data_IF_073999481044
#
_entry.id   IF_073999481044
#
_cell.length_a   1.000
_cell.length_b   1.000
_cell.length_c   1.000
_cell.angle_alpha   90.00
_cell.angle_beta   90.00
_cell.angle_gamma   90.00
#
_symmetry.space_group_name_H-M   'P 1'
#
loop_
_entity.id
_entity.type
_entity.pdbx_description
1 polymer ?
#
# COMPACT_ATOMS: atom_id res chain seq x y z
N UNK A 1 14.53 -8.10 81.86
CA UNK A 1 14.69 -6.97 82.04
C UNK A 1 13.94 -5.76 81.48
N UNK A 2 13.49 -4.95 82.46
CA UNK A 2 12.37 -3.95 82.16
C UNK A 2 12.97 -3.24 80.65
N UNK A 3 12.38 -1.95 80.24
CA UNK A 3 11.79 -1.89 78.91
C UNK A 3 11.78 -0.11 78.65
N UNK A 4 11.38 -0.34 77.52
CA UNK A 4 10.82 1.36 76.42
C UNK A 4 11.74 2.50 77.03
N UNK A 5 11.50 3.34 75.60
CA UNK A 5 10.66 4.57 75.31
C UNK A 5 10.71 5.01 74.05
N UNK A 6 9.61 5.64 73.02
CA UNK A 6 9.21 6.54 72.40
C UNK A 6 9.18 7.96 72.57
N UNK A 7 9.23 8.81 72.04
CA UNK A 7 8.49 9.90 71.52
C UNK A 7 9.67 10.67 70.58
N UNK A 8 9.49 12.05 69.94
CA UNK A 8 7.81 12.44 69.14
C UNK A 8 8.29 13.53 68.99
N UNK A 9 8.12 13.57 67.41
CA UNK A 9 7.50 15.27 67.15
C UNK A 9 7.94 15.98 66.50
N UNK A 10 7.48 17.24 65.79
CA UNK A 10 7.92 18.83 65.58
C UNK A 10 7.92 18.75 63.76
N UNK A 11 7.06 19.24 63.15
CA UNK A 11 6.88 19.66 61.95
C UNK A 11 7.72 21.26 61.70
N UNK A 12 7.60 21.81 60.21
CA UNK A 12 7.04 22.91 59.70
C UNK A 12 7.76 22.89 58.52
N UNK A 13 6.76 23.44 57.55
CA UNK A 13 7.46 24.03 56.63
C UNK A 13 7.87 25.08 56.32
N UNK A 14 9.02 25.61 54.95
CA UNK A 14 8.52 26.87 54.65
C UNK A 14 9.01 26.93 52.51
N UNK A 15 8.21 27.77 52.18
CA UNK A 15 8.09 27.54 50.71
C UNK A 15 8.57 28.96 50.31
N UNK A 16 9.60 29.07 49.15
CA UNK A 16 9.74 30.15 48.14
C UNK A 16 11.76 30.35 48.04
N UNK A 17 11.54 30.71 47.10
CA UNK A 17 10.86 31.22 45.45
C UNK A 17 12.46 31.11 44.38
N UNK A 18 12.28 31.14 43.13
CA UNK A 18 13.19 31.25 41.77
C UNK A 18 13.45 32.51 42.02
N UNK A 19 14.81 32.22 41.23
CA UNK A 19 15.08 33.82 40.55
C UNK A 19 16.00 33.14 39.06
N UNK A 20 15.89 32.87 38.47
CA UNK A 20 15.76 33.91 36.78
C UNK A 20 17.73 34.23 36.38
N UNK A 21 17.86 33.68 35.40
CA UNK A 21 18.85 34.24 34.85
C UNK A 21 19.00 35.96 34.16
N UNK A 22 20.36 36.64 33.77
CA UNK A 22 20.33 36.59 32.44
C UNK A 22 21.66 36.38 31.61
N UNK A 23 21.54 36.54 30.52
CA UNK A 23 22.82 36.37 29.56
C UNK A 23 23.55 36.94 28.95
N UNK A 24 24.62 36.97 28.22
CA UNK A 24 25.75 37.48 27.08
C UNK A 24 26.06 38.90 27.37
N UNK A 25 27.48 38.15 27.04
CA UNK A 25 28.64 39.31 26.13
C UNK A 25 29.49 38.58 26.15
N UNK A 26 30.04 38.15 24.40
CA UNK A 26 31.32 38.20 24.01
C UNK A 26 32.17 39.72 24.00
N UNK A 27 33.37 39.82 24.25
CA UNK A 27 34.23 39.79 23.34
C UNK A 27 35.70 39.50 23.38
N UNK A 28 36.40 39.46 22.69
CA UNK A 28 38.29 38.97 22.81
C UNK A 28 39.17 40.54 22.76
N UNK A 29 40.20 40.26 23.59
CA UNK A 29 41.32 40.63 23.48
C UNK A 29 42.34 39.81 23.61
N UNK A 30 43.41 40.12 23.31
CA UNK A 30 44.68 39.60 23.47
C UNK A 30 46.24 39.94 23.69
N UNK A 31 46.83 39.25 24.24
CA UNK A 31 48.21 39.32 24.12
C UNK A 31 48.99 40.08 25.24
N UNK A 32 49.66 39.31 26.09
CA UNK A 32 51.61 38.92 25.87
C UNK A 32 51.74 38.12 26.51
N UNK A 33 52.24 36.82 26.43
CA UNK A 33 53.61 36.62 26.31
C UNK A 33 54.59 36.28 27.44
N UNK A 34 54.67 35.08 27.31
CA UNK A 34 56.30 34.08 27.83
C UNK A 34 55.92 32.43 27.00
N UNK A 35 56.64 32.43 25.80
CA UNK A 35 57.63 30.92 25.57
C UNK A 35 58.22 30.98 26.54
N UNK A 36 58.39 29.72 26.70
CA UNK A 36 58.72 28.49 26.25
C UNK A 36 58.34 27.26 26.32
N UNK A 37 58.30 25.87 26.16
CA UNK A 37 58.34 24.33 26.40
C UNK A 37 57.53 23.65 26.43
N UNK A 38 56.49 23.62 25.38
CA UNK A 38 55.97 21.88 24.49
C UNK A 38 55.66 21.02 26.08
N UNK A 39 54.16 21.44 26.54
CA UNK A 39 53.12 20.44 26.91
C UNK A 39 52.45 19.68 26.25
N UNK A 40 53.05 18.54 25.78
CA UNK A 40 52.42 17.75 24.75
C UNK A 40 50.58 17.77 25.09
N UNK A 41 50.25 17.83 24.42
CA UNK A 41 48.41 17.95 24.73
C UNK A 41 48.26 16.43 25.47
N UNK A 42 47.25 16.85 26.91
CA UNK A 42 46.80 15.87 27.10
C UNK A 42 45.84 14.96 26.56
N UNK A 43 45.88 14.01 25.85
CA UNK A 43 45.40 13.02 25.13
C UNK A 43 43.99 12.62 26.39
N UNK A 44 42.94 13.04 26.17
CA UNK A 44 42.02 12.68 27.22
C UNK A 44 42.14 10.83 26.26
N UNK A 45 42.47 10.06 27.35
CA UNK A 45 42.71 8.31 27.31
C UNK A 45 40.91 8.10 27.63
N UNK A 46 39.95 8.32 26.81
CA UNK A 46 38.54 7.64 26.89
C UNK A 46 38.60 6.18 27.54
N UNK A 47 38.87 6.15 28.88
CA UNK A 47 38.62 4.92 29.36
C UNK A 47 38.19 3.68 28.40
N UNK A 48 38.56 2.72 27.87
CA UNK A 48 37.96 1.87 26.90
C UNK A 48 36.40 1.49 27.99
N UNK A 49 35.58 1.60 26.89
CA UNK A 49 34.21 0.70 27.99
C UNK A 49 34.16 -0.50 28.12
N UNK A 50 33.99 -0.80 29.23
CA UNK A 50 34.00 -2.26 29.75
C UNK A 50 33.19 -3.07 28.77
N UNK A 51 34.46 -3.98 28.21
CA UNK A 51 33.78 -4.94 27.41
C UNK A 51 32.66 -5.67 28.08
N UNK A 52 31.37 -5.60 26.94
CA UNK A 52 30.37 -6.20 27.30
C UNK A 52 30.76 -7.78 28.24
N UNK A 53 30.16 -7.91 29.38
CA UNK A 53 30.38 -9.33 29.42
C UNK A 53 29.38 -10.54 28.82
N UNK A 54 30.58 -11.25 28.35
CA UNK A 54 29.94 -12.29 27.06
C UNK A 54 29.13 -13.34 27.70
N UNK A 55 28.22 -13.76 27.31
CA UNK A 55 27.36 -14.86 28.36
C UNK A 55 27.79 -15.95 28.13
N UNK A 56 27.42 -16.44 28.93
CA UNK A 56 28.58 -18.22 29.25
C UNK A 56 28.32 -19.35 27.79
N UNK A 57 26.74 -19.04 27.60
CA UNK A 57 26.16 -19.71 26.31
C UNK A 57 26.90 -19.17 25.18
N UNK A 58 27.76 -18.15 24.96
CA UNK A 58 27.87 -17.34 23.97
C UNK A 58 29.04 -18.18 23.22
N UNK A 59 29.91 -19.49 22.08
CA UNK A 59 30.62 -20.23 21.43
C UNK A 59 31.22 -19.18 20.07
N UNK A 60 32.09 -18.25 20.70
CA UNK A 60 32.29 -17.73 19.30
C UNK A 60 33.27 -18.46 18.21
N UNK A 61 32.39 -18.32 17.21
CA UNK A 61 32.58 -18.87 16.03
C UNK A 61 34.27 -18.58 16.03
N UNK A 62 34.90 -19.88 16.08
CA UNK A 62 36.20 -19.53 15.47
C UNK A 62 36.60 -19.61 14.02
N UNK A 63 36.45 -18.00 13.55
CA UNK A 63 37.40 -17.96 11.88
C UNK A 63 38.61 -18.48 11.92
N UNK A 64 38.85 -19.53 10.98
CA UNK A 64 40.54 -19.55 10.68
C UNK A 64 41.13 -18.68 11.13
N UNK A 65 42.70 -18.89 11.39
CA UNK A 65 43.31 -17.47 11.53
C UNK A 65 43.68 -17.34 10.32
N UNK A 66 43.50 -17.69 8.78
CA UNK A 66 43.50 -17.55 7.75
C UNK A 66 42.51 -16.45 6.68
N UNK A 67 41.59 -15.81 7.62
CA UNK A 67 40.39 -15.21 6.50
C UNK A 67 40.13 -13.70 6.78
N UNK A 68 41.42 -13.20 7.56
CA UNK A 68 40.86 -11.53 8.48
C UNK A 68 42.05 -10.72 7.69
N UNK A 69 42.32 -11.01 6.49
CA UNK A 69 43.12 -9.85 6.08
C UNK A 69 42.11 -9.61 4.79
N UNK A 70 41.03 -8.44 4.84
CA UNK A 70 40.36 -8.20 4.01
C UNK A 70 40.61 -7.38 3.03
N UNK A 71 42.06 -7.11 3.52
CA UNK A 71 42.64 -5.94 2.50
C UNK A 71 43.94 -6.52 1.05
N UNK A 72 43.88 -7.82 1.57
CA UNK A 72 44.85 -8.65 1.13
C UNK A 72 44.76 -9.23 -0.73
N UNK A 73 43.71 -8.60 -1.18
CA UNK A 73 43.23 -8.88 -2.41
C UNK A 73 44.75 -8.66 -3.51
N UNK A 74 45.22 -9.34 -3.79
CA UNK A 74 46.41 -9.62 -4.38
C UNK A 74 48.00 -8.95 -3.78
N UNK A 75 48.04 -9.23 -2.89
CA UNK A 75 49.39 -9.33 -1.43
C UNK A 75 50.08 -9.90 -1.50
N UNK A 76 51.02 -10.37 -2.17
CA UNK A 76 52.45 -12.08 -1.92
C UNK A 76 52.14 -11.88 -0.28
N UNK A 77 52.53 -11.01 0.69
CA UNK A 77 52.47 -11.67 1.93
C UNK A 77 51.65 -12.18 2.63
N UNK A 78 50.17 -12.36 1.66
CA UNK A 78 49.35 -13.11 2.06
C UNK A 78 49.68 -14.47 2.04
N UNK A 79 49.89 -15.52 3.45
CA UNK A 79 50.05 -17.08 2.82
C UNK A 79 48.37 -17.50 2.11
N UNK A 80 48.84 -17.88 1.01
CA UNK A 80 47.49 -18.67 0.26
C UNK A 80 46.96 -19.45 0.62
N UNK A 81 45.58 -19.94 0.77
CA UNK A 81 44.82 -21.24 1.47
C UNK A 81 45.35 -22.48 0.86
N UNK A 82 46.03 -23.22 1.33
CA UNK A 82 46.43 -24.54 0.90
C UNK A 82 45.22 -25.97 1.09
N UNK A 83 45.51 -26.73 0.42
CA UNK A 83 45.05 -27.89 0.00
C UNK A 83 44.74 -28.61 1.60
N UNK A 84 46.25 -28.93 2.42
CA UNK A 84 46.22 -29.62 3.65
C UNK A 84 45.28 -28.51 4.37
N UNK A 85 45.46 -27.40 4.67
CA UNK A 85 44.70 -26.63 5.28
C UNK A 85 43.13 -26.46 5.22
N UNK A 86 42.74 -26.98 4.25
CA UNK A 86 41.51 -27.50 3.45
C UNK A 86 40.90 -28.00 4.57
N UNK A 87 41.86 -29.41 4.20
CA UNK A 87 41.78 -30.86 4.67
C UNK A 87 41.26 -30.78 6.35
N UNK A 88 42.22 -30.00 6.86
CA UNK A 88 42.62 -30.13 8.42
C UNK A 88 41.14 -29.56 8.90
N UNK A 89 41.05 -28.18 8.39
CA UNK A 89 39.51 -27.68 8.75
C UNK A 89 38.60 -28.97 8.68
N UNK A 90 38.37 -28.88 7.06
CA UNK A 90 36.84 -30.39 6.92
C UNK A 90 37.23 -31.45 7.60
N UNK A 91 38.58 -31.27 8.83
CA UNK A 91 37.57 -33.02 9.79
C UNK A 91 37.77 -32.03 11.29
N UNK A 92 38.27 -30.69 11.64
CA UNK A 92 37.99 -30.49 12.66
C UNK A 92 36.38 -29.86 12.64
N UNK A 93 35.75 -29.73 11.49
CA UNK A 93 34.38 -29.37 11.47
C UNK A 93 33.32 -30.23 11.18
N UNK A 94 33.75 -31.48 11.01
CA UNK A 94 33.39 -32.55 10.11
C UNK A 94 32.00 -33.17 11.63
N UNK A 95 32.38 -32.64 12.75
CA UNK A 95 31.98 -33.77 13.87
C UNK A 95 31.20 -32.12 14.28
N UNK A 96 31.11 -31.38 13.93
CA UNK A 96 30.17 -30.29 14.65
C UNK A 96 28.99 -30.18 13.64
N UNK A 97 27.94 -30.53 14.59
CA UNK A 97 26.40 -30.30 13.77
C UNK A 97 25.74 -29.22 13.39
N UNK A 98 26.64 -28.10 13.96
CA UNK A 98 26.57 -26.63 13.70
C UNK A 98 26.91 -26.18 12.52
N UNK A 99 28.02 -27.06 12.41
CA UNK A 99 28.62 -26.54 10.78
C UNK A 99 27.86 -27.25 9.61
N UNK A 100 27.77 -28.05 10.05
CA UNK A 100 26.40 -29.14 8.87
C UNK A 100 25.25 -28.38 8.96
N UNK A 101 24.63 -28.28 9.99
CA UNK A 101 23.41 -27.39 9.64
C UNK A 101 23.14 -26.08 8.98
N UNK A 102 24.87 -24.54 9.12
CA UNK A 102 24.97 -23.63 8.60
C UNK A 102 25.46 -24.02 6.99
N UNK A 103 26.34 -24.97 6.56
CA UNK A 103 25.89 -25.77 5.34
C UNK A 103 25.36 -25.66 5.12
N UNK A 104 24.03 -26.73 5.40
CA UNK A 104 22.54 -27.41 4.96
C UNK A 104 22.01 -25.76 4.56
N UNK A 105 22.11 -25.10 5.35
CA UNK A 105 21.73 -23.49 5.18
C UNK A 105 21.73 -22.14 4.05
N UNK A 106 23.09 -22.67 3.91
CA UNK A 106 23.84 -22.03 2.96
C UNK A 106 23.47 -22.57 1.60
N UNK A 107 23.73 -23.98 1.49
CA UNK A 107 23.57 -24.36 0.31
C UNK A 107 22.04 -24.48 -0.61
N UNK A 108 21.17 -24.28 1.20
CA UNK A 108 19.46 -24.11 0.33
C UNK A 108 19.13 -22.28 0.11
N UNK A 109 19.62 -21.52 0.75
CA UNK A 109 19.74 -20.28 0.44
C UNK A 109 20.36 -20.05 -0.88
N UNK A 110 21.57 -20.68 -1.69
CA UNK A 110 22.17 -20.35 -2.67
C UNK A 110 20.87 -20.73 -3.47
N UNK A 111 20.31 -22.32 -2.98
CA UNK A 111 19.48 -22.79 -4.29
C UNK A 111 17.81 -21.14 -4.72
N UNK A 112 17.94 -21.35 -3.42
CA UNK A 112 16.63 -19.77 -3.46
C UNK A 112 17.31 -18.98 -4.15
N UNK A 113 18.52 -17.77 -4.15
CA UNK A 113 18.58 -17.54 -4.56
C UNK A 113 19.07 -17.39 -6.13
N UNK A 114 19.78 -18.65 -6.59
CA UNK A 114 19.58 -19.12 -8.16
C UNK A 114 18.03 -19.23 -8.80
N UNK A 115 16.88 -19.53 -8.05
CA UNK A 115 15.51 -19.52 -8.67
C UNK A 115 15.17 -18.37 -8.23
N UNK A 116 15.46 -17.39 -7.88
CA UNK A 116 15.13 -15.84 -7.29
C UNK A 116 15.36 -15.33 -8.99
N UNK A 117 16.76 -15.34 -8.93
CA UNK A 117 17.66 -14.55 -10.31
C UNK A 117 16.86 -15.35 -11.47
N UNK A 118 16.69 -16.62 -11.75
CA UNK A 118 16.16 -17.67 -12.60
C UNK A 118 14.55 -16.46 -13.21
N UNK A 119 13.70 -16.26 -11.68
CA UNK A 119 12.60 -15.63 -11.86
C UNK A 119 12.76 -14.35 -12.10
N UNK A 120 13.66 -13.51 -11.93
CA UNK A 120 13.94 -11.96 -11.59
C UNK A 120 14.93 -12.02 -13.52
N UNK A 121 14.86 -12.53 -14.11
CA UNK A 121 15.66 -12.79 -15.46
C UNK A 121 14.74 -12.50 -16.46
N UNK A 122 13.72 -14.20 -16.12
CA UNK A 122 12.11 -13.97 -16.81
C UNK A 122 11.18 -12.78 -16.26
N UNK A 123 11.18 -12.32 -15.79
CA UNK A 123 10.73 -10.72 -15.64
C UNK A 123 11.46 -9.65 -15.85
N UNK A 124 12.80 -9.78 -16.30
CA UNK A 124 13.34 -8.21 -17.28
C UNK A 124 13.99 -8.89 -17.87
N UNK A 125 13.21 -9.48 -18.77
CA UNK A 125 13.25 -10.11 -20.40
C UNK A 125 12.77 -9.56 -21.24
N UNK A 126 12.69 -8.80 -22.47
CA UNK A 126 12.77 -7.76 -23.22
C UNK A 126 11.26 -8.23 -24.18
N UNK A 127 10.80 -9.17 -23.68
CA UNK A 127 9.40 -9.94 -24.43
C UNK A 127 8.13 -9.03 -24.02
N UNK A 128 7.65 -8.53 -23.19
CA UNK A 128 6.47 -8.39 -22.61
C UNK A 128 6.46 -7.39 -21.68
N UNK A 129 5.95 -6.54 -22.04
CA UNK A 129 5.34 -5.46 -21.38
C UNK A 129 5.25 -5.40 -19.65
N UNK A 130 6.31 -5.33 -18.97
CA UNK A 130 6.30 -6.46 -17.81
C UNK A 130 5.57 -5.27 -16.68
N UNK A 131 4.47 -5.35 -16.43
CA UNK A 131 3.40 -4.53 -15.90
C UNK A 131 3.77 -4.86 -14.31
N UNK A 132 4.30 -6.25 -13.90
CA UNK A 132 5.25 -6.19 -12.34
C UNK A 132 6.70 -5.35 -12.17
N UNK A 133 6.94 -4.58 -12.92
CA UNK A 133 7.52 -3.69 -12.56
C UNK A 133 7.53 -3.09 -11.26
N UNK A 134 8.50 -2.68 -10.40
CA UNK A 134 8.56 -2.12 -9.49
C UNK A 134 8.40 -0.48 -9.29
N UNK A 135 7.78 0.16 -9.78
CA UNK A 135 7.18 1.61 -9.34
C UNK A 135 7.77 1.94 -7.98
N UNK A 136 7.97 3.37 -7.83
CA UNK A 136 7.94 4.35 -6.96
C UNK A 136 7.11 4.52 -5.59
N UNK A 137 6.05 3.61 -6.28
CA UNK A 137 4.97 3.74 -5.18
C UNK A 137 5.02 2.44 -4.81
N UNK A 138 5.43 1.62 -5.04
CA UNK A 138 5.31 0.12 -4.17
C UNK A 138 6.37 0.65 -3.16
N UNK A 139 7.46 0.87 -3.36
CA UNK A 139 8.51 1.64 -2.47
C UNK A 139 7.96 2.37 -1.60
N UNK A 140 7.58 3.61 -1.65
CA UNK A 140 7.01 4.60 -0.88
C UNK A 140 5.68 3.73 -0.10
N UNK A 141 4.76 2.83 -0.99
CA UNK A 141 4.11 2.05 -0.22
C UNK A 141 4.76 1.33 1.02
N UNK A 142 5.52 0.17 0.79
CA UNK A 142 6.51 -0.37 1.62
C UNK A 142 7.37 0.26 2.55
N UNK A 143 7.80 1.72 2.33
CA UNK A 143 8.20 2.52 3.36
C UNK A 143 6.87 2.95 4.49
N UNK A 144 6.09 3.37 4.09
CA UNK A 144 5.22 4.01 4.68
C UNK A 144 4.08 3.05 5.40
N UNK A 145 4.39 1.45 5.34
CA UNK A 145 3.71 0.59 5.94
C UNK A 145 4.49 0.32 7.13
N UNK A 146 5.30 1.50 7.87
CA UNK A 146 5.89 1.83 9.14
C UNK A 146 6.90 0.81 9.98
N UNK A 147 8.75 0.67 9.36
CA UNK A 147 9.62 -0.05 9.82
C UNK A 147 10.13 0.04 11.33
N UNK A 148 8.83 0.67 12.44
CA UNK A 148 9.59 0.99 13.63
C UNK A 148 8.57 0.29 14.87
N UNK A 149 7.54 -0.08 14.26
CA UNK A 149 6.69 -0.58 15.70
C UNK A 149 7.13 -1.76 15.96
N UNK A 150 7.23 -2.72 17.05
CA UNK A 150 7.37 -4.28 17.16
C UNK A 150 5.84 -4.59 17.02
N UNK A 151 5.77 -5.36 15.86
CA UNK A 151 4.20 -5.85 15.42
C UNK A 151 4.28 -7.63 16.01
N UNK A 152 2.94 -7.78 16.56
CA UNK A 152 2.52 -9.00 16.70
C UNK A 152 2.88 -9.98 15.29
N UNK A 153 3.59 -11.19 15.21
CA UNK A 153 4.41 -11.99 14.11
C UNK A 153 3.60 -12.69 13.54
N UNK A 154 2.00 -12.16 13.42
CA UNK A 154 0.77 -12.45 13.34
C UNK A 154 0.18 -11.84 12.49
N UNK A 155 0.33 -10.23 12.11
CA UNK A 155 -0.09 -9.23 11.50
C UNK A 155 0.01 -8.84 10.25
N UNK A 156 0.93 -8.95 9.17
CA UNK A 156 1.82 -8.69 8.33
C UNK A 156 0.76 -8.85 6.85
N UNK A 157 -0.33 -8.00 7.04
CA UNK A 157 -1.42 -7.90 5.82
C UNK A 157 -0.52 -6.60 4.82
N UNK A 158 0.07 -7.27 4.39
CA UNK A 158 0.53 -6.28 3.07
C UNK A 158 -0.38 -7.22 2.60
N UNK A 159 -1.05 -5.74 1.47
CA UNK A 159 -2.40 -6.17 0.68
C UNK A 159 -2.03 -7.27 0.43
N UNK A 160 -2.99 -8.11 -0.30
CA UNK A 160 -2.74 -9.31 -1.15
C UNK A 160 -1.82 -8.87 -2.49
N UNK A 161 -2.51 -7.60 -3.56
CA UNK A 161 -1.33 -6.80 -4.21
C UNK A 161 -0.26 -7.00 -3.78
N UNK A 162 0.78 -6.19 -3.09
CA UNK A 162 1.81 -6.04 -2.57
C UNK A 162 2.82 -6.96 -2.63
N UNK A 163 2.13 -8.24 -2.22
CA UNK A 163 2.77 -9.72 -2.04
C UNK A 163 2.98 -10.37 -3.04
N UNK A 164 1.81 -9.97 -4.21
CA UNK A 164 1.86 -10.76 -5.69
C UNK A 164 2.91 -9.80 -6.54
N UNK A 165 2.77 -8.46 -6.32
CA UNK A 165 4.33 -7.66 -6.99
C UNK A 165 6.07 -8.01 -6.38
N UNK A 166 5.82 -8.25 -5.30
CA UNK A 166 7.30 -8.46 -4.42
C UNK A 166 7.48 -10.00 -4.70
N UNK A 167 6.69 -11.10 -5.34
CA UNK A 167 7.08 -12.42 -5.43
C UNK A 167 6.85 -12.29 -6.99
N UNK A 168 6.54 -11.69 -7.85
CA UNK A 168 6.42 -11.06 -9.37
C UNK A 168 7.79 -10.63 -9.72
N UNK A 169 8.84 -9.75 -8.48
CA UNK A 169 9.79 -9.04 -8.71
C UNK A 169 11.03 -10.08 -7.86
N UNK A 170 10.66 -11.39 -7.63
CA UNK A 170 12.01 -12.37 -6.97
C UNK A 170 12.37 -11.90 -5.72
N UNK A 171 11.65 -10.93 -4.92
CA UNK A 171 11.66 -10.53 -3.72
C UNK A 171 11.57 -11.68 -2.84
N UNK A 172 12.89 -12.18 -2.11
CA UNK A 172 12.59 -13.62 -1.28
C UNK A 172 11.42 -13.02 -0.01
N UNK A 173 10.43 -14.47 0.29
CA UNK A 173 9.54 -13.39 1.29
C UNK A 173 10.23 -13.29 2.79
N UNK A 174 11.64 -14.35 3.25
CA UNK A 174 11.86 -13.87 4.19
C UNK A 174 12.28 -12.35 4.52
N UNK A 175 12.45 -11.52 3.67
CA UNK A 175 12.52 -10.32 3.47
C UNK A 175 11.53 -9.50 4.06
N UNK A 176 10.12 -9.89 3.71
CA UNK A 176 9.28 -9.26 4.13
C UNK A 176 8.60 -8.98 5.58
N UNK A 177 9.79 -9.94 6.52
CA UNK A 177 9.52 -9.74 8.21
C UNK A 177 10.35 -8.09 8.51
N UNK A 178 10.80 -7.64 7.84
CA UNK A 178 12.22 -6.55 8.14
C UNK A 178 11.88 -5.53 7.10
N UNK A 179 11.68 -4.64 7.00
CA UNK A 179 11.22 -3.31 6.30
C UNK A 179 12.52 -2.44 5.50
N UNK A 180 14.02 -2.62 6.20
CA UNK A 180 14.51 -2.26 5.76
C UNK A 180 15.21 -2.84 4.48
N UNK A 181 15.39 -4.44 4.97
CA UNK A 181 15.79 -6.09 4.17
C UNK A 181 15.00 -5.45 2.84
N UNK A 182 13.57 -5.34 3.08
CA UNK A 182 12.70 -5.53 1.81
C UNK A 182 12.79 -4.03 0.88
N UNK A 183 13.02 -2.84 1.80
CA UNK A 183 13.04 -1.67 0.95
C UNK A 183 14.79 -1.75 0.15
N UNK A 184 15.81 -2.23 0.78
CA UNK A 184 17.15 -2.55 0.36
C UNK A 184 16.55 -3.18 -1.20
N UNK A 185 15.82 -4.40 -0.73
CA UNK A 185 15.86 -6.03 -2.10
C UNK A 185 15.15 -4.51 -3.22
N UNK A 186 13.73 -3.94 -3.07
CA UNK A 186 12.75 -3.10 -3.28
C UNK A 186 13.52 -2.21 -4.69
N UNK A 187 14.75 -1.42 -3.75
CA UNK A 187 15.47 -0.72 -4.89
C UNK A 187 17.00 -1.00 -5.68
N UNK A 188 17.31 -2.36 -4.70
CA UNK A 188 18.25 -3.00 -5.47
C UNK A 188 17.15 -3.54 -7.41
N UNK A 189 16.46 -4.04 -6.80
CA UNK A 189 15.53 -4.74 -7.84
C UNK A 189 15.05 -3.88 -8.53
N UNK A 190 14.94 -2.95 -8.71
CA UNK A 190 14.39 -1.19 -9.56
C UNK A 190 15.48 -0.62 -10.25
N UNK A 191 16.89 -0.81 -9.47
CA UNK A 191 17.96 -0.44 -10.45
C UNK A 191 18.28 -1.39 -11.13
N UNK A 192 18.05 -2.00 -10.93
CA UNK A 192 18.51 -3.27 -11.95
C UNK A 192 17.85 -3.79 -13.06
N UNK A 193 16.39 -3.51 -12.85
CA UNK A 193 15.06 -3.72 -13.96
C UNK A 193 15.76 -2.40 -15.19
N UNK A 194 15.48 -3.20 -16.20
CA UNK A 194 15.91 -2.58 -17.54
C UNK A 194 14.82 -1.65 -17.60
N UNK A 195 15.34 -0.20 -18.19
CA UNK A 195 14.13 0.62 -18.59
C UNK A 195 13.91 0.06 -20.48
N UNK A 196 13.21 -0.94 -20.31
CA UNK A 196 12.08 -0.65 -21.71
C UNK A 196 12.07 0.51 -22.06
N UNK A 197 11.51 0.72 -23.34
CA UNK A 197 10.99 1.87 -23.87
C UNK A 197 9.68 1.30 -24.22
N UNK A 198 8.79 2.05 -23.87
CA UNK A 198 7.50 1.75 -24.09
C UNK A 198 6.81 1.33 -25.30
N UNK A 199 6.37 0.70 -25.73
CA UNK A 199 6.21 0.21 -26.75
C UNK A 199 4.20 0.13 -27.00
N UNK A 200 3.61 0.84 -27.43
CA UNK A 200 2.05 0.51 -27.52
C UNK A 200 1.59 -0.59 -28.51
N UNK A 201 2.20 -1.47 -28.66
CA UNK A 201 1.76 -2.47 -29.07
C UNK A 201 1.60 -4.01 -28.18
N UNK A 202 2.74 -3.83 -27.55
CA UNK A 202 2.90 -4.70 -26.25
C UNK A 202 2.02 -4.58 -25.06
N UNK A 203 1.76 -3.11 -24.96
CA UNK A 203 0.68 -2.68 -24.19
C UNK A 203 -0.80 -3.21 -24.46
N UNK A 204 -0.99 -3.32 -25.63
CA UNK A 204 -2.16 -3.75 -26.29
C UNK A 204 -2.06 -5.51 -25.78
N UNK A 205 -1.16 -5.98 -26.30
CA UNK A 205 -1.21 -7.62 -26.18
C UNK A 205 -0.97 -7.59 -24.62
N UNK A 206 -0.68 -7.15 -23.89
CA UNK A 206 -0.48 -7.65 -22.20
C UNK A 206 -1.73 -7.23 -21.75
N UNK A 207 -2.62 -6.35 -21.81
CA UNK A 207 -4.03 -5.65 -21.96
C UNK A 207 -5.05 -7.00 -22.20
N UNK A 208 -4.55 -7.60 -23.76
CA UNK A 208 -5.51 -9.19 -23.87
C UNK A 208 -5.32 -9.95 -22.92
N UNK A 209 -3.80 -10.10 -22.60
CA UNK A 209 -3.02 -11.38 -22.19
C UNK A 209 -3.63 -11.15 -20.26
N UNK A 210 -3.73 -10.21 -20.17
CA UNK A 210 -4.78 -9.87 -18.41
C UNK A 210 -5.70 -11.14 -17.92
N UNK A 211 -5.49 -11.88 -17.12
CA UNK A 211 -6.23 -12.49 -16.23
C UNK A 211 -6.70 -12.38 -15.20
N UNK A 212 -5.90 -11.57 -14.46
CA UNK A 212 -6.19 -11.41 -13.30
C UNK A 212 -6.79 -9.69 -13.22
N UNK A 213 -7.09 -9.12 -11.85
CA UNK A 213 -7.81 -7.68 -11.86
C UNK A 213 -5.97 -7.01 -11.35
N UNK A 214 -5.45 -8.17 -10.74
CA UNK A 214 -4.21 -7.57 -10.13
C UNK A 214 -3.63 -7.26 -11.35
N UNK A 215 -3.41 -7.84 -12.32
CA UNK A 215 -2.60 -7.55 -13.54
C UNK A 215 -3.12 -6.40 -14.45
N UNK A 216 -4.37 -6.13 -14.18
CA UNK A 216 -4.57 -4.91 -15.19
C UNK A 216 -4.87 -4.23 -14.30
N UNK A 217 -5.02 -3.97 -12.93
CA UNK A 217 -4.30 -2.79 -11.87
C UNK A 217 -3.11 -2.05 -12.05
N UNK A 218 -2.73 -3.41 -12.40
CA UNK A 218 -0.96 -3.15 -12.27
C UNK A 218 -0.78 -2.56 -13.78
N UNK A 219 -1.09 -2.95 -14.71
CA UNK A 219 -0.87 -2.00 -16.22
C UNK A 219 -1.77 -0.63 -16.20
N UNK A 220 -2.53 -0.43 -15.64
CA UNK A 220 -3.11 0.89 -15.57
C UNK A 220 -2.37 1.65 -14.87
N UNK A 221 -1.91 1.47 -13.49
CA UNK A 221 -1.33 2.23 -12.43
C UNK A 221 0.01 2.37 -13.18
N UNK A 222 0.85 1.32 -14.04
CA UNK A 222 2.12 1.98 -14.47
C UNK A 222 1.80 2.67 -15.88
N UNK A 223 0.57 2.78 -16.53
CA UNK A 223 0.48 3.90 -17.89
C UNK A 223 -0.10 5.08 -16.80
N UNK A 224 -0.21 5.37 -15.75
CA UNK A 224 -0.31 6.30 -14.58
C UNK A 224 0.85 6.48 -14.14
N UNK A 225 1.64 6.36 -13.74
CA UNK A 225 3.20 6.41 -13.62
C UNK A 225 3.97 6.80 -15.11
N UNK A 226 3.99 6.43 -16.31
CA UNK A 226 4.67 6.81 -17.50
C UNK A 226 3.71 8.55 -18.05
N UNK A 227 3.51 9.29 -17.23
CA UNK A 227 2.52 10.14 -17.36
C UNK A 227 3.18 11.50 -18.62
N UNK A 228 4.41 11.20 -18.48
CA UNK A 228 5.58 12.24 -19.15
C UNK A 228 5.80 11.94 -20.65
N UNK A 229 5.83 10.44 -21.03
CA UNK A 229 6.18 10.43 -22.10
C UNK A 229 5.76 9.54 -23.30
N UNK A 230 4.15 9.30 -23.36
CA UNK A 230 4.01 8.67 -24.45
C UNK A 230 2.53 10.00 -24.94
N UNK A 231 2.09 9.74 -26.23
CA UNK A 231 1.16 10.49 -26.92
C UNK A 231 0.01 9.33 -26.46
N UNK A 232 -1.27 9.94 -25.45
CA UNK A 232 -2.23 8.79 -24.90
C UNK A 232 -3.36 8.78 -26.30
N UNK A 233 -3.19 9.18 -27.75
CA UNK A 233 -3.79 8.93 -28.93
C UNK A 233 -3.25 7.06 -28.87
N UNK A 234 -2.11 6.62 -28.30
CA UNK A 234 -2.10 5.28 -28.60
C UNK A 234 -2.35 3.99 -27.68
N UNK A 235 -3.69 4.91 -26.48
CA UNK A 235 -3.77 4.32 -25.62
C UNK A 235 -5.14 3.34 -25.51
N UNK A 236 -4.60 2.16 -25.71
CA UNK A 236 -5.80 1.18 -26.05
C UNK A 236 -7.27 1.40 -25.20
N UNK A 237 -8.01 2.36 -24.92
CA UNK A 237 -8.75 2.54 -23.90
C UNK A 237 -10.13 1.39 -24.04
N UNK A 238 -10.27 1.00 -25.22
CA UNK A 238 -11.51 0.44 -25.68
C UNK A 238 -11.38 -1.43 -25.11
N UNK A 239 -9.81 -0.99 -25.42
CA UNK A 239 -8.66 -3.17 -25.16
C UNK A 239 -8.77 -3.58 -23.63
N UNK A 240 -9.18 -1.44 -22.83
CA UNK A 240 -9.35 -1.69 -21.32
C UNK A 240 -10.72 -2.04 -20.96
N UNK A 241 -11.18 -1.46 -21.56
CA UNK A 241 -13.11 -1.73 -21.34
C UNK A 241 -13.23 -3.16 -21.75
N UNK A 242 -12.76 -3.38 -22.34
CA UNK A 242 -13.10 -5.16 -22.91
C UNK A 242 -12.36 -5.85 -22.23
N UNK A 243 -11.42 -5.30 -21.46
CA UNK A 243 -10.71 -6.55 -20.41
C UNK A 243 -11.23 -6.04 -18.82
N UNK A 244 -11.65 -5.08 -18.95
CA UNK A 244 -12.42 -4.62 -17.59
C UNK A 244 -14.01 -5.51 -17.51
N UNK A 245 -14.50 -5.47 -18.70
CA UNK A 245 -16.01 -6.34 -18.84
C UNK A 245 -15.40 -7.57 -18.55
N UNK A 246 -14.68 -8.55 -19.33
CA UNK A 246 -14.45 -9.58 -19.09
C UNK A 246 -13.88 -10.15 -17.84
N UNK A 247 -13.60 -8.92 -16.72
CA UNK A 247 -13.09 -9.23 -15.27
C UNK A 247 -13.76 -8.82 -14.66
N UNK A 248 -15.05 -8.19 -14.98
CA UNK A 248 -16.15 -7.54 -14.56
C UNK A 248 -16.88 -8.44 -13.49
N UNK A 249 -17.03 -9.54 -13.57
CA UNK A 249 -17.49 -10.73 -12.98
C UNK A 249 -16.44 -11.24 -11.64
N UNK A 250 -15.39 -11.04 -11.64
CA UNK A 250 -14.49 -11.36 -10.41
C UNK A 250 -14.89 -10.73 -9.35
N UNK A 251 -15.56 -11.40 -8.11
CA UNK A 251 -15.57 -10.77 -6.73
C UNK A 251 -14.81 -9.54 -6.45
N UNK A 252 -13.31 -9.51 -6.47
CA UNK A 252 -12.88 -8.26 -6.49
C UNK A 252 -12.86 -6.58 -7.06
N UNK A 253 -13.68 -7.30 -8.48
CA UNK A 253 -14.03 -5.84 -9.23
C UNK A 253 -13.68 -4.18 -8.66
N UNK A 254 -14.29 -4.23 -7.44
CA UNK A 254 -13.59 -3.43 -7.07
C UNK A 254 -13.03 -2.28 -6.35
N UNK A 255 -12.01 -3.11 -6.52
CA UNK A 255 -10.21 -2.71 -5.74
C UNK A 255 -10.13 -2.18 -6.97
N UNK A 256 -10.35 -2.15 -8.37
CA UNK A 256 -9.74 -1.23 -9.66
C UNK A 256 -10.08 0.04 -9.72
N UNK A 257 -11.56 0.44 -8.66
CA UNK A 257 -12.11 1.83 -8.99
C UNK A 257 -11.56 2.70 -8.42
N UNK A 258 -9.97 2.71 -7.45
CA UNK A 258 -9.43 3.57 -7.46
C UNK A 258 -8.23 4.04 -8.39
N UNK A 259 -7.90 3.13 -9.18
CA UNK A 259 -7.03 3.15 -10.22
C UNK A 259 -7.67 3.96 -11.16
N UNK A 260 -8.77 3.28 -11.65
CA UNK A 260 -9.73 3.77 -12.46
C UNK A 260 -10.05 5.30 -12.33
N UNK A 261 -10.69 5.47 -11.07
CA UNK A 261 -11.02 7.03 -10.66
C UNK A 261 -9.66 8.05 -11.24
N UNK A 262 -8.55 7.87 -10.76
CA UNK A 262 -7.19 8.14 -10.74
C UNK A 262 -6.85 8.36 -12.48
N UNK A 263 -7.03 7.55 -13.09
CA UNK A 263 -7.07 7.05 -14.57
C UNK A 263 -8.27 8.41 -15.50
N UNK A 264 -9.31 8.40 -15.01
CA UNK A 264 -10.78 9.10 -15.41
C UNK A 264 -9.86 10.49 -15.47
N UNK A 265 -9.16 11.00 -14.03
CA UNK A 265 -8.76 12.00 -13.68
C UNK A 265 -7.61 12.67 -14.53
N UNK A 266 -6.77 11.32 -14.96
CA UNK A 266 -5.72 12.15 -15.48
C UNK A 266 -5.65 12.56 -17.55
N UNK A 267 -7.05 11.65 -17.68
CA UNK A 267 -7.80 11.76 -18.87
C UNK A 267 -8.39 13.22 -19.05
N UNK A 268 -8.75 13.96 -18.28
CA UNK A 268 -9.43 14.75 -17.82
C UNK A 268 -9.05 16.13 -17.50
N UNK A 269 -7.44 15.39 -17.10
CA UNK A 269 -6.43 16.84 -16.85
C UNK A 269 -5.54 16.79 -18.26
N UNK A 270 -5.42 16.17 -19.12
CA UNK A 270 -4.28 16.02 -20.25
C UNK A 270 -4.89 16.34 -21.64
N UNK A 271 -6.61 16.61 -21.23
CA UNK A 271 -7.39 16.75 -22.18
C UNK A 271 -7.48 15.63 -23.40
N UNK A 272 -7.24 14.21 -22.82
CA UNK A 272 -7.44 12.72 -23.79
C UNK A 272 -8.90 12.74 -23.49
N UNK A 273 -9.33 11.89 -24.14
CA UNK A 273 -10.73 11.18 -24.89
C UNK A 273 -11.15 9.91 -23.81
N UNK A 274 -11.95 10.37 -23.03
CA UNK A 274 -12.52 8.81 -21.84
C UNK A 274 -13.17 8.18 -22.71
N UNK A 275 -13.10 6.99 -23.40
CA UNK A 275 -13.75 6.51 -24.36
C UNK A 275 -15.67 5.87 -23.88
N UNK A 276 -16.19 6.06 -24.51
CA UNK A 276 -17.80 5.70 -24.12
C UNK A 276 -17.25 4.31 -23.58
N UNK A 277 -17.08 2.67 -24.37
CA UNK A 277 -17.29 2.23 -23.83
C UNK A 277 -16.24 1.91 -22.37
N UNK A 278 -15.65 2.48 -21.96
CA UNK A 278 -14.43 2.48 -20.65
C UNK A 278 -15.83 3.35 -19.85
N UNK A 279 -16.28 4.42 -20.39
CA UNK A 279 -17.23 5.29 -19.14
C UNK A 279 -18.50 3.84 -18.76
N UNK A 280 -18.70 3.05 -20.01
CA UNK A 280 -19.96 2.22 -19.43
C UNK A 280 -19.41 1.38 -18.47
N UNK A 281 -18.54 0.79 -18.76
CA UNK A 281 -17.94 -0.44 -17.41
C UNK A 281 -17.63 0.33 -16.25
N UNK A 282 -17.36 1.40 -15.85
CA UNK A 282 -16.98 2.41 -15.07
C UNK A 282 -17.53 2.47 -14.22
N UNK A 283 -18.78 2.72 -14.89
CA UNK A 283 -20.11 2.68 -14.31
C UNK A 283 -20.84 1.63 -13.83
N UNK A 284 -21.14 0.94 -14.54
CA UNK A 284 -21.31 -0.84 -13.64
C UNK A 284 -20.66 -0.93 -12.47
N UNK A 285 -18.92 -1.14 -12.94
CA UNK A 285 -18.51 -1.19 -11.57
C UNK A 285 -18.66 -0.61 -10.49
N UNK A 286 -19.26 1.03 -10.41
CA UNK A 286 -19.17 1.72 -9.98
C UNK A 286 -20.97 1.29 -8.86
N UNK A 287 -21.75 1.48 -9.78
CA UNK A 287 -22.56 0.63 -9.25
C UNK A 287 -22.79 -0.95 -8.30
N UNK A 288 -22.25 -1.70 -9.25
CA UNK A 288 -21.80 -3.15 -8.31
C UNK A 288 -21.14 -2.57 -6.70
N UNK A 289 -20.35 -1.77 -6.93
CA UNK A 289 -19.53 -1.16 -6.11
C UNK A 289 -20.14 -0.86 -4.99
N UNK A 290 -21.57 0.44 -5.29
CA UNK A 290 -22.12 0.63 -4.20
C UNK A 290 -21.67 2.47 -4.13
N UNK A 291 -20.43 2.18 -5.02
CA UNK A 291 -19.54 3.87 -4.81
C UNK A 291 -20.76 5.20 -5.60
N UNK A 292 -21.59 5.22 -5.11
CA UNK A 292 -22.50 6.54 -5.53
C UNK A 292 -21.92 7.73 -6.18
N UNK A 293 -21.03 8.41 -5.51
CA UNK A 293 -20.22 9.63 -6.25
C UNK A 293 -19.20 9.05 -6.91
N UNK A 294 -18.61 7.89 -6.99
CA UNK A 294 -17.89 7.31 -8.38
C UNK A 294 -18.93 7.38 -9.95
N UNK A 295 -20.01 6.68 -9.29
CA UNK A 295 -21.04 6.52 -10.27
C UNK A 295 -21.52 7.93 -11.12
N UNK A 296 -22.09 9.16 -9.99
CA UNK A 296 -22.15 10.17 -10.38
C UNK A 296 -21.19 10.78 -11.26
N UNK A 297 -20.16 10.44 -10.65
CA UNK A 297 -19.15 11.40 -11.80
C UNK A 297 -18.52 10.70 -13.25
N UNK A 298 -19.15 9.64 -13.13
CA UNK A 298 -18.95 8.93 -14.40
C UNK A 298 -20.05 9.05 -15.55
N UNK A 299 -21.45 9.02 -14.97
CA UNK A 299 -22.55 9.28 -15.56
C UNK A 299 -22.70 10.96 -16.19
N UNK A 300 -22.16 11.92 -15.23
CA UNK A 300 -22.16 13.68 -15.41
C UNK A 300 -21.17 13.43 -16.60
N UNK A 301 -20.35 12.66 -17.17
CA UNK A 301 -19.32 12.92 -18.00
C UNK A 301 -19.50 12.41 -18.97
N UNK A 302 -20.66 10.86 -19.08
CA UNK A 302 -20.80 10.36 -20.37
C UNK A 302 -22.21 11.56 -20.50
N UNK A 303 -23.14 11.86 -20.11
CA UNK A 303 -24.17 13.09 -20.63
C UNK A 303 -23.09 14.35 -21.16
N UNK A 304 -22.08 14.80 -20.40
CA UNK A 304 -21.87 15.78 -20.76
C UNK A 304 -21.46 15.59 -22.64
N UNK A 305 -20.88 14.39 -22.69
CA UNK A 305 -20.25 14.15 -23.83
C UNK A 305 -20.92 13.19 -24.73
N UNK A 306 -22.61 13.05 -24.63
CA UNK A 306 -23.52 12.60 -25.62
C UNK A 306 -23.11 10.88 -25.88
N UNK A 307 -22.51 10.07 -24.73
CA UNK A 307 -21.96 9.02 -25.01
C UNK A 307 -23.16 8.25 -25.03
N UNK A 308 -24.15 8.57 -24.72
CA UNK A 308 -25.73 7.66 -24.69
C UNK A 308 -26.71 8.53 -25.53
N UNK A 309 -26.74 9.05 -26.84
CA UNK A 309 -27.28 9.69 -27.76
C UNK A 309 -27.57 8.63 -28.44
N UNK A 310 -28.72 8.26 -29.65
CA UNK A 310 -28.91 7.71 -30.45
C UNK A 310 -28.37 7.39 -31.84
N UNK A 311 -27.49 8.24 -31.96
CA UNK A 311 -26.36 8.50 -33.23
C UNK A 311 -24.73 7.89 -32.42
N UNK A 312 -24.68 7.63 -31.51
CA UNK A 312 -23.82 6.40 -31.39
C UNK A 312 -23.53 4.85 -30.53
N UNK A 313 -23.04 4.30 -31.16
CA UNK A 313 -22.83 2.98 -31.28
C UNK A 313 -22.56 2.70 -29.98
N UNK A 314 -23.38 3.09 -28.65
CA UNK A 314 -23.11 2.55 -27.20
C UNK A 314 -24.35 1.89 -26.46
N UNK A 315 -23.44 0.98 -26.10
CA UNK A 315 -24.62 -0.25 -25.29
C UNK A 315 -25.47 0.34 -24.30
N UNK A 316 -26.44 0.63 -24.79
CA UNK A 316 -27.56 1.03 -23.78
C UNK A 316 -27.99 0.22 -22.69
N UNK A 317 -27.44 -1.43 -22.79
CA UNK A 317 -27.58 -2.52 -21.95
C UNK A 317 -26.98 -2.41 -20.81
N UNK A 318 -25.63 -1.51 -21.12
CA UNK A 318 -24.29 -1.17 -19.68
C UNK A 318 -25.26 -0.04 -19.12
N UNK A 319 -26.55 0.82 -19.13
CA UNK A 319 -27.07 1.81 -18.43
C UNK A 319 -28.11 0.71 -18.23
N UNK A 320 -28.80 0.08 -18.94
CA UNK A 320 -30.12 -0.76 -18.36
C UNK A 320 -29.32 -1.38 -16.84
N UNK A 321 -28.04 -2.33 -17.33
CA UNK A 321 -27.37 -2.90 -16.19
C UNK A 321 -26.70 -2.47 -14.98
N UNK A 322 -26.59 -0.73 -15.15
CA UNK A 322 -26.14 0.06 -14.23
C UNK A 322 -27.51 -0.11 -13.54
N UNK A 323 -29.13 0.56 -13.89
CA UNK A 323 -30.08 0.58 -13.14
C UNK A 323 -30.71 -0.55 -12.25
N UNK A 324 -30.59 -1.99 -12.80
CA UNK A 324 -30.76 -3.37 -12.37
C UNK A 324 -30.10 -3.33 -11.50
N UNK A 325 -28.85 -2.67 -11.17
CA UNK A 325 -27.65 -2.87 -10.11
C UNK A 325 -28.23 -2.42 -8.90
N UNK A 326 -28.60 -0.88 -9.31
CA UNK A 326 -28.95 -0.09 -8.00
C UNK A 326 -30.75 -0.95 -8.10
N UNK A 327 -31.32 -0.81 -8.31
CA UNK A 327 -32.81 -1.96 -8.11
C UNK A 327 -32.83 -2.75 -7.36
N UNK A 328 -31.80 -3.77 -7.44
CA UNK A 328 -31.55 -4.44 -6.52
C UNK A 328 -30.65 -4.48 -5.45
N UNK A 329 -29.69 -3.70 -4.85
CA UNK A 329 -29.35 -2.73 -4.40
C UNK A 329 -30.02 -2.19 -2.95
N UNK A 330 -31.11 -1.49 -3.85
CA UNK A 330 -32.48 -0.53 -3.24
C UNK A 330 -32.74 -1.51 -2.55
N UNK A 331 -33.09 -2.87 -3.09
CA UNK A 331 -34.82 -3.32 -2.67
C UNK A 331 -34.00 -4.49 -1.73
N UNK A 332 -32.91 -4.88 -1.65
CA UNK A 332 -31.77 -4.95 -0.60
C UNK A 332 -31.91 -4.52 1.34
N UNK A 333 -32.14 -2.96 0.52
CA UNK A 333 -31.74 -2.12 1.61
C UNK A 333 -33.24 -1.88 2.32
N UNK A 334 -34.71 -1.86 1.75
CA UNK A 334 -35.92 -1.64 1.80
C UNK A 334 -35.79 -3.22 2.90
N UNK A 335 -35.79 -4.34 2.48
CA UNK A 335 -35.96 -5.64 3.17
C UNK A 335 -35.48 -5.76 4.26
N UNK A 336 -34.04 -5.07 4.54
CA UNK A 336 -33.06 -5.17 5.75
C UNK A 336 -33.66 -4.10 7.26
N UNK A 337 -34.67 -2.91 6.60
CA UNK A 337 -35.22 -2.04 7.14
C UNK A 337 -36.31 -2.68 8.19
N UNK A 338 -36.86 -3.64 7.86
CA UNK A 338 -38.30 -3.91 8.25
C UNK A 338 -38.02 -4.95 9.15
N UNK A 339 -37.04 -6.22 8.97
CA UNK A 339 -37.35 -7.44 9.68
C UNK A 339 -36.06 -7.88 10.48
N UNK A 340 -35.40 -7.15 10.62
CA UNK A 340 -34.17 -7.04 11.99
C UNK A 340 -32.99 -8.60 11.71
N UNK A 341 -32.97 -9.38 10.89
CA UNK A 341 -32.76 -10.73 10.42
C UNK A 341 -31.42 -10.72 10.02
N UNK A 342 -30.30 -11.32 10.81
CA UNK A 342 -29.43 -12.00 10.33
C UNK A 342 -29.51 -12.65 8.94
N UNK A 343 -28.89 -12.18 7.81
CA UNK A 343 -28.71 -12.73 6.53
C UNK A 343 -27.10 -13.61 6.91
N UNK A 344 -27.69 -14.82 7.21
CA UNK A 344 -26.09 -15.46 6.82
C UNK A 344 -25.95 -15.92 5.19
N UNK A 345 -24.91 -15.98 4.47
CA UNK A 345 -24.55 -16.32 3.04
C UNK A 345 -24.63 -15.07 1.77
N UNK A 346 -23.73 -14.17 2.08
CA UNK A 346 -22.87 -13.69 1.08
C UNK A 346 -22.00 -12.48 1.76
N UNK A 347 -20.46 -12.45 1.57
CA UNK A 347 -19.61 -11.68 2.30
C UNK A 347 -19.95 -10.14 1.81
N UNK A 348 -20.56 -10.00 0.34
CA UNK A 348 -21.34 -8.77 -0.63
C UNK A 348 -21.84 -7.95 0.02
N UNK A 349 -22.93 -8.31 1.04
CA UNK A 349 -24.38 -7.46 1.02
C UNK A 349 -24.25 -6.56 2.19
N UNK A 350 -23.47 -7.16 3.75
CA UNK A 350 -23.07 -6.31 4.45
C UNK A 350 -22.33 -5.23 4.48
N UNK A 351 -21.06 -5.08 3.80
CA UNK A 351 -20.32 -3.92 4.25
C UNK A 351 -20.90 -2.77 2.94
N UNK A 352 -21.81 -3.01 1.46
CA UNK A 352 -22.29 -2.09 0.99
C UNK A 352 -23.56 -1.23 1.84
N UNK A 353 -23.87 -1.87 2.70
CA UNK A 353 -25.54 -1.30 3.17
C UNK A 353 -24.91 -0.18 3.97
N UNK A 354 -23.21 -0.65 4.79
CA UNK A 354 -23.05 0.04 5.66
C UNK A 354 -22.13 1.44 4.84
N UNK A 355 -21.85 1.10 3.22
CA UNK A 355 -21.35 2.16 2.78
C UNK A 355 -22.42 3.20 2.13
N UNK A 356 -23.55 2.55 2.27
CA UNK A 356 -24.65 3.41 1.88
C UNK A 356 -25.49 4.57 2.76
N UNK A 357 -25.48 3.64 4.08
CA UNK A 357 -25.29 4.76 5.63
C UNK A 357 -23.91 5.66 6.43
N UNK A 358 -23.07 5.40 5.35
CA UNK A 358 -22.21 6.26 5.72
C UNK A 358 -22.48 7.89 4.79
N UNK A 359 -22.82 7.52 3.57
CA UNK A 359 -23.49 9.12 3.17
C UNK A 359 -24.23 9.85 4.31
N UNK A 360 -23.94 11.17 4.15
CA UNK A 360 -24.94 12.14 4.93
C UNK A 360 -26.34 12.23 4.44
N UNK A 361 -26.57 11.96 3.60
CA UNK A 361 -27.79 12.05 2.72
C UNK A 361 -28.00 11.31 1.74
N UNK A 362 -27.99 9.99 1.87
CA UNK A 362 -28.37 9.28 0.42
C UNK A 362 -28.72 8.92 -0.40
N UNK A 363 -29.92 9.88 -0.05
CA UNK A 363 -31.11 10.36 -1.05
C UNK A 363 -31.19 11.18 -1.87
N UNK A 364 -30.43 11.84 -1.46
CA UNK A 364 -30.00 13.63 -2.23
C UNK A 364 -29.35 12.72 -3.57
N UNK A 365 -28.03 12.28 -2.89
CA UNK A 365 -27.03 11.70 -4.16
C UNK A 365 -27.99 10.75 -5.19
N UNK A 366 -28.71 9.83 -4.68
CA UNK A 366 -29.46 8.69 -5.62
C UNK A 366 -30.59 9.77 -6.33
N UNK A 367 -31.21 10.96 -5.76
CA UNK A 367 -32.37 11.85 -6.61
C UNK A 367 -31.36 12.23 -7.65
N UNK A 368 -30.21 12.77 -7.42
CA UNK A 368 -29.44 13.22 -8.54
C UNK A 368 -28.77 12.67 -9.57
N UNK A 369 -28.47 11.37 -9.18
CA UNK A 369 -27.96 10.35 -9.95
C UNK A 369 -29.70 9.74 -10.97
N UNK A 370 -30.57 10.08 -10.57
CA UNK A 370 -31.86 10.17 -11.22
C UNK A 370 -32.17 11.00 -12.68
N UNK A 371 -32.09 11.77 -11.84
CA UNK A 371 -31.90 13.31 -12.81
C UNK A 371 -30.88 12.81 -14.10
N UNK A 372 -29.56 12.22 -13.58
CA UNK A 372 -28.85 12.36 -14.83
C UNK A 372 -29.58 10.98 -15.60
N UNK A 373 -29.67 9.99 -15.22
CA UNK A 373 -30.36 8.93 -16.10
C UNK A 373 -31.70 9.56 -17.03
N UNK A 374 -32.16 10.10 -16.48
CA UNK A 374 -33.54 10.83 -16.65
C UNK A 374 -33.18 11.45 -18.05
N UNK A 375 -31.89 12.18 -17.98
CA UNK A 375 -31.60 12.62 -19.42
C UNK A 375 -31.20 11.57 -20.32
N UNK A 376 -30.41 11.01 -19.85
CA UNK A 376 -30.38 9.75 -20.98
C UNK A 376 -31.89 8.90 -21.58
N UNK A 377 -32.43 9.00 -20.42
CA UNK A 377 -34.01 8.20 -20.69
C UNK A 377 -34.47 9.08 -22.15
N UNK A 378 -34.57 10.52 -22.31
CA UNK A 378 -35.05 11.17 -23.13
C UNK A 378 -34.33 11.62 -23.95
N UNK A 379 -33.41 11.52 -24.14
CA UNK A 379 -32.22 10.90 -25.46
C UNK A 379 -32.87 9.65 -26.05
N UNK A 380 -33.60 8.69 -25.34
CA UNK A 380 -33.67 7.81 -26.03
C UNK A 380 -34.86 6.95 -25.85
N UNK A 381 -35.97 7.60 -26.63
CA UNK A 381 -37.52 7.61 -26.22
C UNK A 381 -37.82 6.14 -26.32
N UNK A 382 -37.03 5.69 -27.85
CA UNK A 382 -37.56 4.61 -28.31
C UNK A 382 -37.35 3.38 -27.41
N UNK A 383 -36.49 3.22 -26.68
CA UNK A 383 -36.41 2.20 -25.05
C UNK A 383 -37.35 2.02 -23.94
N UNK A 384 -38.50 1.50 -24.10
CA UNK A 384 -40.16 1.39 -22.88
C UNK A 384 -38.94 0.77 -22.18
N UNK A 385 -37.88 -0.52 -22.20
CA UNK A 385 -37.69 -0.85 -20.92
C UNK A 385 -36.51 -0.04 -20.13
N UNK A 386 -35.76 0.75 -20.66
CA UNK A 386 -35.28 1.66 -19.88
C UNK A 386 -35.58 2.74 -19.30
N UNK A 387 -37.19 3.07 -19.70
CA UNK A 387 -37.83 3.72 -19.36
C UNK A 387 -38.53 3.41 -17.62
N UNK A 388 -39.47 2.05 -18.26
CA UNK A 388 -39.33 1.20 -17.08
C UNK A 388 -39.08 0.93 -15.59
N UNK A 389 -37.58 0.57 -16.07
CA UNK A 389 -36.25 0.58 -14.79
C UNK A 389 -36.43 1.83 -14.30
N UNK A 390 -36.23 2.63 -15.31
CA UNK A 390 -35.74 4.41 -14.43
C UNK A 390 -36.86 4.74 -13.84
N UNK A 391 -38.15 4.55 -13.65
CA UNK A 391 -39.74 5.03 -13.18
C UNK A 391 -39.61 4.30 -11.69
N UNK A 392 -39.03 2.84 -12.12
CA UNK A 392 -39.07 1.74 -10.62
C UNK A 392 -37.67 2.49 -9.91
N UNK A 393 -36.48 2.46 -10.22
CA UNK A 393 -35.87 2.96 -9.25
C UNK A 393 -35.99 4.50 -8.39
N UNK A 394 -36.65 5.26 -9.74
CA UNK A 394 -37.03 6.74 -8.85
C UNK A 394 -38.10 6.57 -7.73
N UNK A 395 -39.32 5.72 -8.00
CA UNK A 395 -40.26 5.27 -6.84
C UNK A 395 -39.54 4.87 -5.74
N UNK A 396 -38.49 4.07 -5.74
CA UNK A 396 -38.09 3.41 -4.91
C UNK A 396 -36.99 4.07 -4.13
N UNK A 397 -36.14 5.47 -4.63
CA UNK A 397 -35.50 6.25 -4.12
C UNK A 397 -36.96 7.27 -3.25
N UNK A 398 -37.61 7.30 -3.66
CA UNK A 398 -38.82 8.52 -3.13
C UNK A 398 -39.12 7.91 -2.09
N UNK A 399 -39.52 6.35 -1.92
CA UNK A 399 -39.96 5.65 -0.55
C UNK A 399 -38.56 5.69 0.17
N UNK A 400 -37.39 6.07 0.04
CA UNK A 400 -36.89 5.96 1.04
C UNK A 400 -36.48 7.24 2.22
N UNK A 401 -37.00 6.72 3.15
CA UNK A 401 -36.67 7.93 4.86
C UNK A 401 -35.42 8.74 4.29
N UNK A 402 -36.69 9.99 4.53
CA UNK A 402 -35.12 10.97 4.58
C UNK A 402 -34.36 11.14 6.42
N UNK A 403 -33.57 10.06 5.94
CA UNK A 403 -32.70 9.55 7.07
C UNK A 403 -32.04 11.55 7.82
N UNK A 404 -32.58 11.83 8.71
CA UNK A 404 -31.79 12.77 9.19
C UNK A 404 -31.35 12.18 10.37
N UNK A 405 -30.04 11.12 10.01
CA UNK A 405 -29.04 10.60 10.65
C UNK A 405 -27.92 10.93 11.09
N UNK A 406 -28.13 12.43 11.49
CA UNK A 406 -27.52 13.94 12.07
C UNK A 406 -27.62 14.27 13.30
N UNK A 407 -28.51 13.85 14.37
CA UNK A 407 -28.30 14.53 15.88
C UNK A 407 -28.12 13.09 17.16
N UNK A 408 -28.16 11.86 16.37
CA UNK A 408 -28.29 11.36 17.89
C UNK A 408 -26.52 10.90 17.98
N UNK A 409 -25.98 11.17 17.36
CA UNK A 409 -24.46 10.96 17.59
C UNK A 409 -23.59 11.71 18.17
N UNK A 410 -23.73 13.15 18.90
CA UNK A 410 -23.76 14.37 19.04
C UNK A 410 -23.59 13.97 21.00
N UNK A 411 -24.96 13.18 21.56
CA UNK A 411 -25.38 13.34 22.36
C UNK A 411 -24.55 12.62 23.21
N UNK A 412 -23.77 11.32 23.10
CA UNK A 412 -23.16 9.92 24.03
C UNK A 412 -22.11 10.46 24.20
N UNK A 413 -21.29 11.48 24.09
CA UNK A 413 -19.65 11.99 24.25
C UNK A 413 -19.48 13.25 25.65
N UNK A 414 -21.12 13.75 25.66
CA UNK A 414 -21.09 14.62 26.96
C UNK A 414 -21.41 13.85 28.35
N UNK A 415 -21.66 12.87 28.18
CA UNK A 415 -21.85 12.13 29.57
C UNK A 415 -20.70 11.37 30.53
N UNK A 416 -19.62 11.20 29.41
CA UNK A 416 -18.43 10.53 30.29
C UNK A 416 -17.10 11.79 30.86
N UNK A 417 -17.62 12.43 30.97
CA UNK A 417 -16.64 13.82 31.95
C UNK A 417 -16.75 14.40 32.59
N UNK A 418 -18.05 14.12 33.56
CA UNK A 418 -18.25 14.46 34.75
C UNK A 418 -17.97 13.72 36.13
N UNK A 419 -16.58 13.08 36.52
CA UNK A 419 -16.32 12.63 37.28
C UNK A 419 -15.11 12.71 38.12
N UNK A 420 -14.74 13.80 38.18
CA UNK A 420 -13.06 13.53 39.29
C UNK A 420 -12.92 15.50 39.24
N UNK A 421 -13.41 15.98 40.64
CA UNK A 421 -12.70 16.67 41.34
C UNK A 421 -12.70 16.23 42.22
#
# INVERSE_FOLDING_TARGET
MKPWRITSAGAARSVRRRAVAPEATSCFHSSTSSYEVLRRPRIHVKKKPEEPAVPPSWKPFEIPNVLLDLDSWGNEYTRPYDADEAKTQRQKWAADPRHDAIRKRVVRFSRILAKLDESFDRVNEDAAWQHWRLMDQDIMVAALQNPGAPRPRESHDYSSFQRHVFYNNAIPESTYRDDKRLIGWLLHRRLTTRHDRFHPDRLASAIDASKSISDLHRLISSLLDLKQRIPMERFHANKIAAALSRLSTDPDHVKLLPVLNSFFLHCKQSGYTFTPALCDICMVISARALRLGALEMYLQHGVNNEYWDNSTPTKIEDVQLTLNTLEWHLGNFQTKSIDGGEVRDRPFSARHINDLANYANPRDVLLRLCALFKKIVESNPNDSALKTQHEKVVDMVKSLPSCQLGASRAGEVESNLQVET
#
